data_IF_577192277050
#
_entry.id   IF_577192277050
#
_cell.length_a   1.000
_cell.length_b   1.000
_cell.length_c   1.000
_cell.angle_alpha   90.00
_cell.angle_beta   90.00
_cell.angle_gamma   90.00
#
_symmetry.space_group_name_H-M   'P 1'
#
loop_
_entity.id
_entity.type
_entity.pdbx_description
1 polymer ?
#
# COMPACT_ATOMS: atom_id res chain seq x y z
N UNK A 1 5.61 21.91 -15.33
CA UNK A 1 7.45 21.94 -14.95
C UNK A 1 8.48 21.31 -15.43
N UNK A 2 9.88 21.49 -15.52
CA UNK A 2 10.64 20.52 -16.27
C UNK A 2 11.37 19.79 -14.88
N UNK A 3 10.63 18.52 -14.93
CA UNK A 3 11.01 17.22 -13.77
C UNK A 3 12.55 16.95 -14.32
N UNK A 4 13.30 17.36 -15.12
CA UNK A 4 14.65 16.77 -15.20
C UNK A 4 15.68 16.70 -14.02
N UNK A 5 15.54 18.01 -13.32
CA UNK A 5 16.29 18.07 -11.95
C UNK A 5 15.80 16.85 -10.95
N UNK A 6 14.47 16.83 -10.84
CA UNK A 6 13.55 15.97 -9.71
C UNK A 6 14.09 14.66 -9.88
N UNK A 7 14.04 14.20 -11.43
CA UNK A 7 14.37 12.84 -11.89
C UNK A 7 16.20 12.11 -11.66
N UNK A 8 16.76 13.30 -11.64
CA UNK A 8 18.12 13.22 -11.54
C UNK A 8 18.53 12.80 -10.24
N UNK A 9 17.91 13.85 -9.57
CA UNK A 9 17.87 13.88 -7.82
C UNK A 9 17.45 12.56 -7.13
N UNK A 10 16.41 12.13 -7.89
CA UNK A 10 15.44 10.60 -7.43
C UNK A 10 16.76 9.32 -7.78
N UNK A 11 16.59 9.58 -8.98
CA UNK A 11 17.81 8.58 -9.48
C UNK A 11 19.26 8.41 -7.94
N UNK A 12 19.99 10.00 -7.96
CA UNK A 12 20.62 9.85 -6.84
C UNK A 12 20.34 9.20 -5.68
N UNK A 13 19.23 9.43 -5.11
CA UNK A 13 18.64 8.44 -3.73
C UNK A 13 18.68 7.17 -3.85
N UNK A 14 17.90 6.84 -5.03
CA UNK A 14 17.70 5.63 -5.37
C UNK A 14 19.51 4.65 -5.17
N UNK A 15 20.13 5.32 -6.42
CA UNK A 15 21.54 4.75 -5.92
C UNK A 15 22.26 4.33 -4.55
N UNK A 16 22.19 5.58 -3.71
CA UNK A 16 22.13 5.89 -2.39
C UNK A 16 21.86 4.72 -1.40
N UNK A 17 20.34 4.76 -2.15
CA UNK A 17 19.58 3.47 -1.26
C UNK A 17 20.51 1.97 -1.33
N UNK A 18 20.16 2.11 -2.36
CA UNK A 18 20.43 0.86 -2.94
C UNK A 18 22.59 0.28 -2.92
N UNK A 19 23.31 1.32 -2.73
CA UNK A 19 24.74 1.32 -2.33
C UNK A 19 24.99 0.26 -1.56
N UNK A 20 24.03 0.19 -0.17
CA UNK A 20 24.19 -1.01 0.93
C UNK A 20 22.95 -1.16 1.15
N UNK A 21 22.90 -2.83 1.70
CA UNK A 21 21.67 -3.36 2.64
C UNK A 21 21.52 -3.29 4.08
N UNK A 22 22.16 -2.37 4.53
CA UNK A 22 22.83 -2.29 5.56
C UNK A 22 21.00 -0.73 6.32
N UNK A 23 20.65 -1.61 7.33
CA UNK A 23 19.85 -0.72 7.97
C UNK A 23 19.83 0.47 8.07
N UNK A 24 20.97 0.95 8.98
CA UNK A 24 21.66 2.53 9.54
C UNK A 24 21.65 2.71 8.67
N UNK A 25 22.44 2.47 6.49
CA UNK A 25 22.76 3.00 6.45
C UNK A 25 21.32 3.84 5.59
N UNK A 26 20.58 3.01 5.38
CA UNK A 26 19.24 3.67 4.54
C UNK A 26 18.76 4.35 5.48
N UNK A 27 18.40 4.49 6.97
CA UNK A 27 17.92 5.21 7.50
C UNK A 27 19.24 6.93 7.58
N UNK A 28 20.09 7.11 7.63
CA UNK A 28 20.86 8.21 7.15
C UNK A 28 20.81 8.39 6.04
N UNK A 29 20.36 7.68 4.85
CA UNK A 29 19.76 7.99 2.98
C UNK A 29 18.68 9.27 3.52
N UNK A 30 17.78 8.32 3.75
CA UNK A 30 15.93 8.70 4.66
C UNK A 30 16.59 9.90 5.34
N UNK A 31 17.12 10.06 6.22
CA UNK A 31 17.22 11.67 6.88
C UNK A 31 17.77 12.70 6.14
N UNK A 32 18.50 12.04 4.84
CA UNK A 32 19.60 13.33 4.19
C UNK A 32 18.47 14.07 3.26
N UNK A 33 17.21 13.13 3.03
CA UNK A 33 16.37 13.91 1.94
C UNK A 33 15.14 13.60 2.39
N UNK A 34 14.97 13.54 3.81
CA UNK A 34 13.35 13.78 4.17
C UNK A 34 12.90 15.07 3.73
N UNK A 35 13.62 16.27 3.72
CA UNK A 35 12.57 17.42 3.59
C UNK A 35 12.91 17.55 2.31
N UNK A 36 13.69 16.90 1.32
CA UNK A 36 13.56 17.06 0.09
C UNK A 36 12.25 16.87 -0.86
N UNK A 37 11.39 18.05 -1.01
CA UNK A 37 10.46 17.92 -1.63
C UNK A 37 9.29 16.94 -2.66
N UNK A 38 10.21 16.67 -3.97
CA UNK A 38 10.13 15.73 -4.44
C UNK A 38 9.81 14.28 -4.43
N UNK A 39 11.24 14.08 -3.78
CA UNK A 39 11.87 13.02 -3.16
C UNK A 39 10.35 12.31 -1.93
N UNK A 40 9.89 13.39 -1.22
CA UNK A 40 9.22 13.17 -0.17
C UNK A 40 7.66 12.75 -0.80
N UNK A 41 7.25 13.68 -1.87
CA UNK A 41 5.94 13.00 -2.39
C UNK A 41 6.48 11.69 -3.28
N UNK A 42 7.66 11.32 -3.60
CA UNK A 42 7.39 10.09 -4.41
C UNK A 42 7.50 9.06 -3.34
N UNK A 43 8.11 9.16 -2.17
CA UNK A 43 8.27 7.70 -1.42
C UNK A 43 6.44 7.99 -0.86
N UNK A 44 5.71 9.39 -1.01
CA UNK A 44 4.30 8.95 -0.22
C UNK A 44 3.85 8.02 -1.26
N UNK A 45 3.94 8.86 -2.52
CA UNK A 45 2.85 7.98 -3.32
C UNK A 45 3.55 6.71 -3.86
N UNK A 46 4.33 6.27 -3.76
CA UNK A 46 4.95 4.63 -3.94
C UNK A 46 4.16 4.10 -2.87
N UNK A 47 4.72 4.29 -1.76
CA UNK A 47 4.39 3.14 -0.60
C UNK A 47 2.92 3.53 0.50
N UNK A 48 1.94 4.79 -0.16
CA UNK A 48 1.11 4.84 0.89
C UNK A 48 0.00 3.53 -0.08
N UNK A 49 -0.52 3.17 1.25
CA UNK A 49 -1.39 1.48 0.72
C UNK A 49 -2.88 1.65 0.01
N UNK A 50 -3.52 3.16 0.05
CA UNK A 50 -4.25 3.35 -0.57
C UNK A 50 -4.73 4.32 -1.44
N UNK A 51 -3.16 4.42 -2.10
CA UNK A 51 -3.12 5.15 -3.25
C UNK A 51 -2.94 3.52 -4.67
N UNK A 52 -3.54 4.09 -5.79
CA UNK A 52 -3.77 2.81 -6.60
C UNK A 52 -4.20 3.99 -8.12
N UNK A 53 -2.26 3.29 -9.11
CA UNK A 53 -3.23 4.09 -10.12
C UNK A 53 -3.89 3.31 -11.22
N UNK A 54 -4.02 2.05 -11.09
CA UNK A 54 -5.22 1.18 -12.47
C UNK A 54 -4.19 0.46 -13.72
N UNK A 55 -3.16 0.94 -13.51
CA UNK A 55 -1.92 0.99 -14.48
C UNK A 55 -0.37 -0.32 -13.89
N UNK A 56 -0.25 -0.23 -14.78
CA UNK A 56 0.89 -0.81 -14.59
C UNK A 56 2.70 -0.50 -14.91
N UNK A 57 3.32 -0.73 -15.06
CA UNK A 57 4.87 -0.84 -15.79
C UNK A 57 4.51 -2.15 -17.28
N UNK A 58 4.02 -3.19 -16.73
CA UNK A 58 3.50 -4.23 -18.02
C UNK A 58 2.61 -3.91 -18.71
N UNK A 59 1.39 -3.12 -18.09
CA UNK A 59 0.47 -2.73 -19.24
C UNK A 59 1.17 -1.13 -20.64
N UNK A 60 1.98 -0.51 -19.48
CA UNK A 60 2.37 0.41 -20.37
C UNK A 60 3.75 0.02 -21.94
N UNK A 61 4.20 -0.91 -21.47
CA UNK A 61 5.38 -1.63 -21.96
C UNK A 61 4.64 -2.36 -23.46
N UNK A 62 3.91 -3.21 -22.88
CA UNK A 62 3.06 -3.99 -23.84
C UNK A 62 2.26 -3.07 -24.99
N UNK A 63 1.52 -1.59 -24.50
CA UNK A 63 1.45 -0.56 -25.42
C UNK A 63 1.91 0.42 -25.82
N UNK A 64 3.38 0.17 -25.95
CA UNK A 64 4.11 1.51 -26.42
C UNK A 64 3.22 1.89 -27.73
N UNK A 65 2.73 1.62 -28.14
CA UNK A 65 1.96 1.92 -29.42
C UNK A 65 0.91 3.27 -28.95
N UNK A 66 0.29 3.21 -27.45
CA UNK A 66 -0.58 4.26 -27.52
C UNK A 66 0.45 5.43 -26.51
N UNK A 67 0.32 6.32 -27.52
CA UNK A 67 0.83 7.62 -26.94
C UNK A 67 -0.08 8.89 -27.28
N UNK A 68 -0.18 9.62 -26.06
CA UNK A 68 -1.34 11.10 -26.58
C UNK A 68 -0.43 11.71 -27.60
N UNK A 69 -1.12 12.44 -28.61
CA UNK A 69 -0.63 12.97 -29.14
C UNK A 69 0.44 14.58 -28.75
N UNK A 70 -0.29 14.85 -27.57
CA UNK A 70 0.96 15.88 -27.16
C UNK A 70 0.59 15.77 -25.39
N UNK A 71 1.56 16.26 -24.37
CA UNK A 71 1.26 16.32 -23.20
C UNK A 71 -0.05 16.54 -22.73
N UNK A 72 -0.63 15.95 -21.67
CA UNK A 72 -1.88 16.11 -21.25
C UNK A 72 -1.42 16.73 -19.27
N UNK A 73 -0.48 16.28 -19.32
CA UNK A 73 -0.11 16.74 -17.87
C UNK A 73 1.20 17.20 -17.85
N UNK A 74 1.76 18.88 -17.38
CA UNK A 74 3.17 19.03 -17.09
C UNK A 74 3.40 18.56 -15.59
N UNK A 75 2.69 18.33 -14.81
CA UNK A 75 2.89 17.52 -13.10
C UNK A 75 2.51 15.78 -12.79
N UNK A 76 3.46 15.70 -12.64
CA UNK A 76 3.37 14.10 -12.43
C UNK A 76 2.27 13.79 -11.16
N UNK A 77 2.45 14.23 -10.30
CA UNK A 77 1.54 14.22 -9.24
C UNK A 77 0.56 14.63 -9.63
N UNK A 78 -0.47 15.72 -9.94
CA UNK A 78 -1.54 15.61 -11.05
C UNK A 78 -2.45 14.52 -11.91
N UNK A 79 -0.75 14.21 -12.31
CA UNK A 79 -1.93 12.82 -13.12
C UNK A 79 -1.84 11.58 -12.03
N UNK A 80 -0.99 11.20 -11.30
CA UNK A 80 -1.38 10.26 -10.41
C UNK A 80 -2.71 10.26 -9.79
N UNK A 81 -2.71 11.49 -9.18
CA UNK A 81 -4.23 11.86 -8.45
C UNK A 81 -5.00 11.49 -9.72
N UNK A 82 -5.22 12.02 -10.54
CA UNK A 82 -6.20 11.92 -11.92
C UNK A 82 -6.31 10.34 -11.59
N UNK A 83 -5.23 9.34 -11.74
CA UNK A 83 -5.10 8.00 -12.05
C UNK A 83 -6.46 7.38 -10.81
N UNK A 84 -5.64 7.67 -9.28
CA UNK A 84 -6.23 7.34 -7.90
C UNK A 84 -7.66 7.51 -7.95
N UNK A 85 -8.30 8.79 -8.63
CA UNK A 85 -9.71 9.18 -8.46
C UNK A 85 -10.54 8.63 -9.62
N UNK A 86 -9.67 8.18 -10.59
CA UNK A 86 -10.44 7.39 -11.89
C UNK A 86 -10.98 7.83 -12.77
N UNK A 87 -10.45 9.65 -12.22
CA UNK A 87 -10.71 10.64 -13.48
C UNK A 87 -10.49 10.32 -15.02
N UNK A 88 -9.10 9.74 -14.96
CA UNK A 88 -8.37 9.12 -16.07
C UNK A 88 -8.20 7.56 -15.79
N UNK A 89 -8.57 6.30 -16.85
CA UNK A 89 -8.50 5.25 -16.96
C UNK A 89 -8.26 4.47 -17.81
N UNK A 90 -7.98 3.57 -18.26
CA UNK A 90 -7.77 2.19 -19.21
C UNK A 90 -6.65 2.81 -20.43
N UNK A 91 -6.86 3.08 -21.76
CA UNK A 91 -6.09 3.45 -22.55
C UNK A 91 -5.75 5.13 -22.42
N UNK A 92 -6.67 5.85 -22.17
CA UNK A 92 -6.42 7.17 -22.10
C UNK A 92 -5.44 7.56 -20.90
N UNK A 93 -4.96 6.73 -19.77
CA UNK A 93 -4.29 6.63 -18.52
C UNK A 93 -2.98 6.19 -19.33
N UNK A 94 -2.83 5.16 -20.13
CA UNK A 94 -1.54 4.54 -20.58
C UNK A 94 -1.05 5.68 -21.61
N UNK A 95 -1.99 6.46 -22.46
CA UNK A 95 -1.73 7.27 -23.36
C UNK A 95 -0.79 8.18 -22.98
N UNK A 96 -1.53 9.08 -21.77
CA UNK A 96 -0.95 9.80 -20.90
C UNK A 96 0.62 9.67 -20.51
N UNK A 97 0.19 8.51 -19.67
CA UNK A 97 1.59 7.99 -19.24
C UNK A 97 2.87 7.87 -19.98
N UNK A 98 2.63 7.15 -20.86
CA UNK A 98 3.25 7.03 -21.86
C UNK A 98 3.85 7.89 -22.77
N UNK A 99 2.92 9.23 -22.82
CA UNK A 99 3.79 10.53 -23.53
C UNK A 99 4.63 11.13 -22.47
N UNK A 100 4.13 11.36 -20.86
CA UNK A 100 4.60 11.68 -20.47
C UNK A 100 6.35 11.10 -20.14
N UNK A 101 6.06 9.73 -20.01
CA UNK A 101 7.86 8.87 -20.24
C UNK A 101 8.47 9.28 -21.26
N UNK A 102 8.16 9.78 -22.79
CA UNK A 102 8.88 9.86 -23.94
C UNK A 102 9.27 11.92 -23.42
N UNK A 103 8.76 12.12 -22.74
CA UNK A 103 9.54 13.22 -22.04
C UNK A 103 10.84 13.34 -21.10
N UNK A 104 10.72 11.94 -20.91
CA UNK A 104 11.79 11.64 -19.48
C UNK A 104 12.30 10.44 -19.86
N UNK A 105 12.64 9.74 -20.92
CA UNK A 105 12.78 8.94 -21.49
C UNK A 105 14.04 8.12 -20.59
N UNK A 106 15.01 8.93 -20.47
CA UNK A 106 16.48 8.97 -19.26
C UNK A 106 15.81 8.15 -18.37
N UNK A 107 15.02 8.80 -17.76
CA UNK A 107 14.23 8.15 -16.13
C UNK A 107 12.98 7.05 -16.48
N UNK A 108 12.62 6.90 -17.53
CA UNK A 108 11.42 5.69 -17.70
C UNK A 108 11.36 4.82 -16.39
N UNK A 109 12.29 3.90 -16.21
CA UNK A 109 12.82 2.61 -15.45
C UNK A 109 12.14 3.50 -13.37
N UNK A 110 12.63 4.39 -13.45
CA UNK A 110 11.62 5.09 -11.82
C UNK A 110 10.60 5.82 -12.00
N UNK A 111 10.15 6.04 -13.26
CA UNK A 111 8.49 6.18 -13.89
C UNK A 111 7.61 5.02 -13.38
N UNK A 112 8.42 3.89 -14.09
CA UNK A 112 7.56 2.45 -13.95
C UNK A 112 7.80 1.98 -12.87
N UNK A 113 8.80 1.87 -11.76
CA UNK A 113 8.50 1.58 -10.23
C UNK A 113 8.19 2.34 -9.52
N UNK A 114 8.01 3.56 -9.65
CA UNK A 114 6.61 4.19 -8.95
C UNK A 114 5.13 3.96 -9.55
N UNK A 115 5.08 4.05 -10.44
CA UNK A 115 3.67 3.06 -11.28
C UNK A 115 3.50 2.10 -10.31
N UNK A 116 4.67 0.96 -10.38
CA UNK A 116 4.15 -0.69 -9.78
C UNK A 116 4.27 -0.17 -8.17
N UNK A 117 4.45 0.72 -7.47
CA UNK A 117 4.91 1.56 -6.60
C UNK A 117 5.47 0.32 -5.40
N UNK A 118 6.83 0.01 -6.11
CA UNK A 118 7.82 -0.41 -5.68
C UNK A 118 9.76 0.48 -6.13
N UNK A 119 9.96 1.12 -5.62
CA UNK A 119 11.41 1.66 -5.89
C UNK A 119 12.38 1.02 -6.06
N UNK A 120 12.18 -0.32 -5.09
CA UNK A 120 13.47 -1.24 -5.51
C UNK A 120 14.12 -0.96 -4.32
N UNK A 121 14.38 0.20 -3.53
CA UNK A 121 15.11 0.48 -2.59
C UNK A 121 15.30 -0.45 -1.69
N UNK A 122 14.44 -1.45 -1.57
CA UNK A 122 14.39 -2.24 -0.35
C UNK A 122 14.07 -1.67 1.16
N UNK A 123 13.49 -0.24 0.90
CA UNK A 123 12.67 0.81 1.99
C UNK A 123 11.61 -0.42 2.36
N UNK A 124 11.17 -0.59 3.77
CA UNK A 124 9.87 -0.73 4.12
C UNK A 124 9.18 0.44 4.60
N UNK A 125 7.76 0.07 4.74
CA UNK A 125 6.96 1.54 5.50
C UNK A 125 7.61 1.75 7.12
N UNK A 126 7.91 1.38 7.41
CA UNK A 126 8.05 0.92 8.77
C UNK A 126 9.64 1.97 8.66
N UNK A 127 10.38 1.70 7.64
CA UNK A 127 11.78 1.90 7.54
C UNK A 127 11.96 3.54 7.50
N UNK A 128 10.87 3.75 6.40
CA UNK A 128 10.48 5.41 6.01
C UNK A 128 9.90 6.11 7.44
N UNK A 129 8.65 5.13 7.76
CA UNK A 129 7.91 6.00 9.08
C UNK A 129 9.13 6.09 10.28
N UNK A 130 9.91 5.12 10.57
CA UNK A 130 11.23 5.74 11.38
C UNK A 130 11.97 7.12 11.33
N UNK A 131 11.82 7.31 10.02
CA UNK A 131 12.51 8.72 9.84
C UNK A 131 11.69 9.57 9.60
N UNK A 132 10.58 9.29 9.50
CA UNK A 132 9.34 10.64 9.68
C UNK A 132 8.29 9.61 9.58
N UNK A 133 8.17 9.97 11.09
CA UNK A 133 6.70 9.56 12.04
C UNK A 133 5.27 9.81 11.53
N UNK A 134 4.27 8.98 11.15
CA UNK A 134 3.50 8.98 10.83
C UNK A 134 3.18 9.10 9.54
N UNK A 135 4.14 9.68 8.26
CA UNK A 135 4.14 10.13 7.18
C UNK A 135 3.54 9.00 5.88
N UNK A 136 3.60 7.51 6.44
CA UNK A 136 2.96 6.63 5.54
C UNK A 136 2.33 5.94 6.06
N UNK A 137 0.54 6.20 6.09
CA UNK A 137 -0.21 5.42 6.68
C UNK A 137 -0.42 3.88 6.68
N UNK A 138 -0.10 3.18 8.27
CA UNK A 138 -0.18 2.12 8.05
C UNK A 138 -1.46 1.37 9.21
N UNK A 139 -1.82 0.28 8.63
CA UNK A 139 -2.46 -0.96 8.89
C UNK A 139 -2.30 -1.89 9.69
N UNK A 140 -1.98 -1.98 11.03
CA UNK A 140 -1.33 -2.71 11.84
C UNK A 140 -2.34 -3.55 12.47
N UNK A 141 -2.45 -4.49 12.32
CA UNK A 141 -2.51 -5.88 13.02
C UNK A 141 -1.82 -7.21 13.97
N UNK A 142 -2.56 -7.90 14.90
CA UNK A 142 -2.06 -8.63 15.36
C UNK A 142 -1.97 -10.26 14.26
N UNK A 143 -0.63 -10.71 14.02
CA UNK A 143 -0.53 -11.63 13.32
C UNK A 143 0.24 -12.74 13.95
N UNK A 144 -0.20 -14.40 13.58
CA UNK A 144 0.35 -15.63 14.35
C UNK A 144 1.21 -16.16 13.58
N UNK A 145 2.41 -16.71 14.72
CA UNK A 145 3.76 -17.16 13.93
C UNK A 145 3.10 -18.85 14.21
N UNK A 146 3.39 -19.28 12.79
CA UNK A 146 3.65 -21.14 13.03
C UNK A 146 4.36 -21.22 13.74
N UNK A 147 3.74 -21.87 14.69
CA UNK A 147 4.23 -22.83 15.94
C UNK A 147 5.10 -23.51 16.11
N UNK A 148 5.54 -24.15 14.62
CA UNK A 148 6.59 -24.97 14.55
C UNK A 148 8.24 -24.04 14.59
N UNK A 149 7.96 -22.96 14.50
CA UNK A 149 8.90 -21.94 14.07
C UNK A 149 9.41 -20.91 15.54
N UNK A 150 8.52 -21.55 16.51
CA UNK A 150 8.70 -20.70 17.83
C UNK A 150 9.38 -21.90 18.68
N UNK A 151 10.50 -21.44 19.42
CA UNK A 151 11.53 -21.92 20.09
C UNK A 151 11.18 -21.98 21.84
N UNK A 152 10.97 -22.56 22.56
CA UNK A 152 11.03 -22.65 24.09
C UNK A 152 9.31 -22.51 24.22
N UNK A 153 8.41 -22.72 23.55
CA UNK A 153 7.06 -22.90 24.32
C UNK A 153 6.76 -24.24 24.69
N UNK A 154 6.33 -24.36 25.84
CA UNK A 154 5.39 -25.71 25.82
C UNK A 154 4.23 -25.58 25.76
N UNK A 155 3.07 -25.82 25.34
CA UNK A 155 1.97 -26.19 24.82
C UNK A 155 1.04 -26.68 25.76
N UNK A 156 1.82 -27.40 26.58
CA UNK A 156 1.47 -28.03 27.78
C UNK A 156 1.05 -28.21 29.05
N UNK A 157 2.37 -26.21 29.53
CA UNK A 157 1.92 -25.53 30.66
C UNK A 157 0.62 -25.31 31.20
N UNK A 158 -0.04 -25.38 30.52
CA UNK A 158 -1.77 -24.91 30.72
C UNK A 158 -2.17 -23.57 31.07
N UNK A 159 -0.71 -22.36 30.12
CA UNK A 159 -0.98 -21.35 30.03
C UNK A 159 -1.72 -20.56 28.79
N UNK A 160 -1.92 -21.78 28.23
CA UNK A 160 -2.47 -21.55 26.60
C UNK A 160 -3.70 -21.48 26.55
N UNK A 161 -4.39 -20.37 25.63
CA UNK A 161 -6.00 -21.01 24.86
C UNK A 161 -6.12 -21.24 23.62
N UNK A 162 -6.95 -22.41 22.98
CA UNK A 162 -6.78 -23.00 21.66
C UNK A 162 -8.12 -22.82 21.03
N UNK A 163 -7.93 -22.08 20.11
CA UNK A 163 -9.54 -21.92 19.34
C UNK A 163 -8.93 -22.82 17.82
N UNK A 164 -10.29 -23.19 17.29
CA UNK A 164 -10.21 -23.33 15.76
C UNK A 164 -9.50 -21.63 14.71
N UNK A 165 -8.70 -22.57 14.22
CA UNK A 165 -8.38 -21.75 12.82
C UNK A 165 -9.52 -21.70 12.18
N UNK A 166 -9.93 -20.92 11.78
CA UNK A 166 -11.16 -20.87 10.50
C UNK A 166 -10.37 -20.60 8.78
N UNK A 167 -11.19 -20.71 7.95
CA UNK A 167 -10.79 -20.34 6.60
C UNK A 167 -11.40 -19.47 6.01
N UNK A 168 -11.98 -18.37 6.25
CA UNK A 168 -12.64 -17.22 5.87
C UNK A 168 -11.90 -15.93 5.39
N UNK A 169 -12.37 -14.79 5.62
CA UNK A 169 -11.38 -14.08 5.40
C UNK A 169 -11.41 -12.87 7.03
N UNK A 170 -10.20 -12.66 7.39
CA UNK A 170 -9.81 -11.49 8.05
C UNK A 170 -10.51 -10.07 8.23
N UNK A 171 -11.53 -10.23 9.04
CA UNK A 171 -12.04 -8.75 8.82
C UNK A 171 -12.13 -8.08 10.24
N UNK A 172 -11.65 -7.02 10.11
CA UNK A 172 -11.58 -5.78 11.45
C UNK A 172 -12.65 -5.11 11.21
N UNK A 173 -13.62 -5.12 12.32
CA UNK A 173 -14.97 -4.32 12.69
C UNK A 173 -14.34 -2.97 13.70
N UNK A 174 -14.52 -2.05 12.96
CA UNK A 174 -14.28 -0.57 13.62
C UNK A 174 -15.88 -0.39 14.10
N UNK A 175 -15.81 0.02 15.36
CA UNK A 175 -16.85 0.49 15.82
C UNK A 175 -16.64 1.79 16.70
N UNK A 176 -17.44 3.27 16.24
CA UNK A 176 -16.70 4.23 16.71
C UNK A 176 -18.27 5.14 16.98
N UNK A 177 -18.80 5.17 18.16
CA UNK A 177 -20.03 6.31 17.82
C UNK A 177 -20.85 5.34 17.33
N UNK A 178 -21.60 5.70 16.29
CA UNK A 178 -22.46 5.20 15.22
C UNK A 178 -21.92 4.54 14.52
N UNK A 179 -20.82 4.87 14.05
CA UNK A 179 -20.36 4.50 12.65
C UNK A 179 -19.66 3.15 12.58
N UNK A 180 -19.59 2.04 11.89
CA UNK A 180 -19.43 0.43 12.41
C UNK A 180 -19.20 0.75 10.48
N UNK A 181 -17.58 0.36 10.45
CA UNK A 181 -16.34 0.10 9.60
C UNK A 181 -15.72 -1.19 9.45
N UNK A 182 -15.74 -2.23 8.31
CA UNK A 182 -15.09 -3.45 8.26
C UNK A 182 -13.60 -2.88 7.01
N UNK A 183 -12.60 -3.66 7.47
CA UNK A 183 -11.53 -3.78 6.86
C UNK A 183 -10.92 -5.10 6.92
N UNK A 184 -10.30 -5.21 5.40
CA UNK A 184 -9.09 -6.49 5.55
C UNK A 184 -8.19 -6.01 6.49
N UNK A 185 -6.98 -7.56 6.56
CA UNK A 185 -5.77 -7.18 7.08
C UNK A 185 -4.75 -6.00 7.16
N UNK A 186 -5.23 -5.42 5.89
CA UNK A 186 -4.46 -4.72 4.77
C UNK A 186 -5.16 -3.14 4.76
N UNK A 187 -5.98 -3.24 5.89
CA UNK A 187 -7.06 -1.87 5.31
C UNK A 187 -7.94 -1.60 4.64
N UNK A 188 -8.33 -2.39 3.89
CA UNK A 188 -9.23 -2.00 2.88
C UNK A 188 -10.41 -2.48 3.25
N UNK A 189 -11.45 -1.30 2.78
CA UNK A 189 -12.63 -1.52 4.04
C UNK A 189 -13.69 -2.54 2.90
N UNK A 190 -14.41 -3.40 3.52
CA UNK A 190 -15.90 -3.67 2.82
C UNK A 190 -16.82 -2.96 2.82
N UNK A 191 -17.59 -3.15 1.77
CA UNK A 191 -18.65 -2.42 2.05
C UNK A 191 -20.08 -3.35 1.02
N UNK A 192 -19.60 -4.07 1.75
CA UNK A 192 -20.87 -5.83 1.36
C UNK A 192 -21.75 -6.11 2.43
N UNK A 193 -20.84 -6.35 3.90
CA UNK A 193 -21.14 -6.08 4.91
C UNK A 193 -22.53 -5.47 5.94
N UNK A 194 -23.65 -5.23 5.06
CA UNK A 194 -24.65 -4.25 6.01
C UNK A 194 -25.26 -4.89 7.06
N UNK A 195 -25.72 -6.08 6.57
CA UNK A 195 -26.52 -7.68 7.51
C UNK A 195 -25.56 -7.49 8.70
N UNK A 196 -24.60 -7.72 8.59
CA UNK A 196 -23.94 -8.08 10.05
C UNK A 196 -23.61 -6.57 10.22
N UNK A 197 -23.32 -5.62 10.03
CA UNK A 197 -23.44 -4.41 10.40
C UNK A 197 -24.88 -3.89 11.22
N UNK A 198 -25.74 -3.95 11.00
CA UNK A 198 -27.39 -4.33 11.42
C UNK A 198 -27.48 -4.99 13.01
N UNK A 199 -26.62 -6.17 12.77
CA UNK A 199 -26.35 -7.10 14.59
C UNK A 199 -25.41 -6.23 15.14
N UNK A 200 -24.11 -6.07 14.75
CA UNK A 200 -23.39 -5.37 15.34
C UNK A 200 -23.78 -4.10 16.12
N UNK A 201 -24.40 -3.59 15.51
CA UNK A 201 -25.21 -1.54 15.97
C UNK A 201 -26.41 -2.39 17.04
N UNK A 202 -26.85 -3.01 16.77
CA UNK A 202 -27.78 -4.06 18.00
C UNK A 202 -27.17 -4.15 19.21
N UNK A 203 -25.64 -4.81 19.31
CA UNK A 203 -25.41 -5.05 20.27
C UNK A 203 -25.17 -3.92 21.51
N UNK A 204 -25.30 -2.30 20.92
CA UNK A 204 -25.21 -1.40 21.66
C UNK A 204 -23.67 -0.76 21.68
N UNK A 205 -22.64 -1.57 21.69
CA UNK A 205 -21.09 -1.22 21.63
C UNK A 205 -20.85 -0.64 20.86
N UNK A 206 -19.76 0.82 21.64
CA UNK A 206 -18.92 1.52 20.87
C UNK A 206 -17.41 1.93 21.71
N UNK A 207 -16.66 2.38 20.62
CA UNK A 207 -15.13 2.78 20.89
C UNK A 207 -14.14 1.71 21.10
N UNK A 208 -14.75 0.33 19.95
CA UNK A 208 -14.44 -1.00 20.03
C UNK A 208 -13.75 -1.11 18.78
N UNK A 209 -12.84 -2.06 18.93
CA UNK A 209 -12.35 -2.67 17.38
C UNK A 209 -12.52 -4.54 17.76
N UNK A 210 -13.45 -4.71 16.98
CA UNK A 210 -13.58 -6.53 16.47
C UNK A 210 -12.98 -6.82 15.89
N UNK A 211 -11.79 -7.75 16.27
CA UNK A 211 -10.78 -8.52 15.13
C UNK A 211 -11.10 -9.94 14.69
N UNK A 212 -11.66 -10.37 14.05
CA UNK A 212 -12.52 -11.85 13.90
C UNK A 212 -12.56 -12.58 11.98
N UNK A 213 -12.66 -13.10 11.92
CA UNK A 213 -12.85 -14.05 10.62
C UNK A 213 -14.64 -14.28 9.69
N UNK A 214 -14.81 -13.79 8.72
CA UNK A 214 -15.91 -13.88 8.26
C UNK A 214 -15.67 -15.32 7.09
N UNK A 215 -17.29 -15.93 7.52
CA UNK A 215 -16.90 -17.42 6.83
C UNK A 215 -17.79 -17.90 6.07
N UNK A 216 -18.34 -18.26 5.37
CA UNK A 216 -19.66 -18.75 4.87
C UNK A 216 -19.50 -20.36 5.73
N UNK A 217 -20.59 -20.17 6.09
CA UNK A 217 -20.56 -21.64 7.04
C UNK A 217 -21.98 -22.48 6.45
N UNK A 218 -21.15 -23.97 5.62
CA UNK A 218 -22.35 -24.69 5.42
C UNK A 218 -23.32 -25.19 6.59
N UNK A 219 -24.10 -26.06 6.30
CA UNK A 219 -25.17 -26.59 7.45
C UNK A 219 -24.93 -27.72 8.33
N UNK A 220 -23.36 -28.38 8.02
CA UNK A 220 -22.60 -29.32 8.83
C UNK A 220 -21.36 -28.48 9.61
N UNK A 221 -21.57 -26.85 9.75
CA UNK A 221 -20.37 -26.28 10.52
C UNK A 221 -19.06 -26.81 9.55
N UNK A 222 -19.14 -27.11 8.43
CA UNK A 222 -17.45 -26.74 7.82
C UNK A 222 -17.51 -25.44 7.36
N UNK A 223 -16.26 -24.90 6.80
CA UNK A 223 -16.02 -23.48 6.50
C UNK A 223 -15.08 -23.44 5.39
N UNK A 224 -15.06 -24.38 4.84
CA UNK A 224 -15.04 -25.46 3.09
C UNK A 224 -16.19 -24.81 2.29
#
# INVERSE_FOLDING_TARGET
MNHTVDFKELREFVNEMNSSNSINHKVGILTKYQNHSFIKKILLYTYHPYLNFGITSANLKKREDLIAPFSIYDDLFQMLDDFNERNMTGHAAIEAMNRFIKGYEEYADLIYQIIDRNLETRATTALINRVMPNFIPTFAVALAHDASKVKGINIFDGTWYVSRKLDGVRCICLVHGDDVKFFSRNGKEFNTLGKVEEEIRRLGITNIVLDGELCIMNEDESDD
#
